data_IF_895081487825
#
_entry.id   IF_895081487825
#
_cell.length_a   1.000
_cell.length_b   1.000
_cell.length_c   1.000
_cell.angle_alpha   90.00
_cell.angle_beta   90.00
_cell.angle_gamma   90.00
#
_symmetry.space_group_name_H-M   'P 1'
#
loop_
_entity.id
_entity.type
_entity.pdbx_description
1 polymer ?
#
# COMPACT_ATOMS: atom_id res chain seq x y z
N UNK A 1 -5.90 50.00 -9.13
CA UNK A 1 -5.44 48.57 -8.68
C UNK A 1 -6.81 47.67 -9.04
N UNK A 2 -8.05 47.85 -9.02
CA UNK A 2 -8.85 47.00 -9.28
C UNK A 2 -9.12 45.95 -10.41
N UNK A 3 -8.16 46.74 -11.48
CA UNK A 3 -8.69 46.30 -12.82
C UNK A 3 -7.85 44.63 -13.12
N UNK A 4 -6.90 44.12 -12.70
CA UNK A 4 -6.19 43.05 -12.74
C UNK A 4 -6.92 41.44 -11.70
N UNK A 5 -7.32 41.96 -10.66
CA UNK A 5 -7.93 41.00 -9.74
C UNK A 5 -8.94 39.99 -10.52
N UNK A 6 -9.70 40.18 -11.20
CA UNK A 6 -10.76 39.45 -12.04
C UNK A 6 -9.81 38.35 -12.67
N UNK A 7 -8.59 38.78 -13.11
CA UNK A 7 -7.76 38.03 -14.41
C UNK A 7 -6.95 37.21 -13.40
N UNK A 8 -7.00 37.72 -11.96
CA UNK A 8 -5.62 37.22 -11.14
C UNK A 8 -6.62 35.62 -10.66
N UNK A 9 -7.74 36.02 -9.83
CA UNK A 9 -8.96 35.02 -9.86
C UNK A 9 -9.30 34.18 -10.84
N UNK A 10 -9.37 34.54 -12.10
CA UNK A 10 -9.87 33.22 -12.88
C UNK A 10 -8.58 32.20 -13.16
N UNK A 11 -7.26 32.97 -13.60
CA UNK A 11 -6.23 32.11 -13.37
C UNK A 11 -6.18 30.90 -12.41
N UNK A 12 -5.94 31.77 -11.09
CA UNK A 12 -6.08 31.27 -9.82
C UNK A 12 -7.02 29.91 -9.75
N UNK A 13 -8.55 30.24 -10.14
CA UNK A 13 -8.98 29.28 -10.55
C UNK A 13 -8.65 28.26 -11.57
N UNK A 14 -8.34 28.44 -12.56
CA UNK A 14 -7.92 27.98 -13.49
C UNK A 14 -6.94 26.44 -13.43
N UNK A 15 -5.99 27.20 -12.26
CA UNK A 15 -5.01 26.31 -12.09
C UNK A 15 -4.90 25.69 -10.47
N UNK A 16 -5.71 26.04 -10.06
CA UNK A 16 -6.51 25.50 -8.58
C UNK A 16 -7.21 24.57 -8.67
N UNK A 17 -8.42 24.48 -9.39
CA UNK A 17 -9.42 23.08 -9.68
C UNK A 17 -8.73 22.30 -10.32
N UNK A 18 -7.81 21.86 -11.27
CA UNK A 18 -6.84 20.52 -11.55
C UNK A 18 -6.42 20.14 -11.04
N UNK A 19 -5.59 21.05 -10.63
CA UNK A 19 -4.84 20.45 -9.65
C UNK A 19 -5.47 19.76 -8.00
N UNK A 20 -6.60 20.55 -7.55
CA UNK A 20 -7.58 20.22 -6.49
C UNK A 20 -7.76 18.63 -7.10
N UNK A 21 -8.23 18.41 -8.00
CA UNK A 21 -8.98 17.47 -8.46
C UNK A 21 -8.14 16.04 -9.15
N UNK A 22 -6.99 16.30 -9.32
CA UNK A 22 -5.76 15.30 -9.33
C UNK A 22 -5.23 15.30 -8.11
N UNK A 23 -5.00 15.76 -6.71
CA UNK A 23 -4.57 15.82 -5.89
C UNK A 23 -5.90 14.69 -5.14
N UNK A 24 -7.04 15.02 -5.61
CA UNK A 24 -8.33 13.40 -5.15
C UNK A 24 -8.18 12.51 -5.45
N UNK A 25 -7.87 12.50 -6.87
CA UNK A 25 -8.00 11.20 -8.01
C UNK A 25 -6.73 10.35 -7.43
N UNK A 26 -5.28 11.26 -7.18
CA UNK A 26 -4.42 10.32 -6.00
C UNK A 26 -4.73 9.51 -4.99
N UNK A 27 -5.25 10.33 -4.08
CA UNK A 27 -5.52 9.78 -3.07
C UNK A 27 -6.72 8.83 -3.28
N UNK A 28 -7.50 9.49 -4.09
CA UNK A 28 -8.76 8.13 -4.21
C UNK A 28 -7.87 7.18 -4.87
N UNK A 29 -7.11 7.29 -5.33
CA UNK A 29 -6.15 6.23 -6.23
C UNK A 29 -5.70 4.84 -5.32
N UNK A 30 -5.06 5.68 -4.20
CA UNK A 30 -4.30 5.06 -2.95
C UNK A 30 -4.96 4.45 -2.48
N UNK A 31 -5.93 4.89 -1.94
CA UNK A 31 -6.94 4.34 -1.04
C UNK A 31 -8.07 2.92 -1.61
N UNK A 32 -7.79 3.02 -2.88
CA UNK A 32 -8.20 1.72 -3.63
C UNK A 32 -7.59 0.74 -3.27
N UNK A 33 -6.41 0.51 -2.92
CA UNK A 33 -5.97 -0.51 -3.21
C UNK A 33 -6.30 -1.29 -1.56
N UNK A 34 -6.97 -0.69 -0.81
CA UNK A 34 -7.14 -1.35 0.54
C UNK A 34 -8.65 -1.70 0.78
N UNK A 35 -9.37 -2.57 1.17
CA UNK A 35 -10.73 -2.98 1.26
C UNK A 35 -11.39 -1.97 1.96
N UNK A 36 -12.29 -1.02 1.45
CA UNK A 36 -13.42 0.14 1.48
C UNK A 36 -13.91 -0.33 3.55
N UNK A 37 -14.35 -1.91 3.36
CA UNK A 37 -15.05 -1.99 4.63
C UNK A 37 -13.54 -2.05 5.80
N UNK A 38 -12.63 -1.75 5.96
CA UNK A 38 -11.93 -1.46 6.71
C UNK A 38 -12.14 -0.07 6.81
N UNK A 39 -12.54 1.20 6.10
CA UNK A 39 -12.69 2.62 5.94
C UNK A 39 -11.66 3.40 6.62
N UNK A 40 -10.16 2.98 5.77
CA UNK A 40 -9.20 3.11 5.82
C UNK A 40 -9.27 4.43 5.44
N UNK A 41 -8.76 5.81 5.96
CA UNK A 41 -9.50 7.55 5.14
C UNK A 41 -7.92 8.20 5.32
N UNK A 42 -6.85 7.57 6.29
CA UNK A 42 -6.24 8.25 6.31
C UNK A 42 -4.37 7.54 5.91
N UNK A 43 -3.61 8.46 5.18
CA UNK A 43 -2.41 7.96 4.06
C UNK A 43 -1.47 8.56 5.14
N UNK A 44 -0.36 7.71 6.00
CA UNK A 44 0.73 8.11 6.45
C UNK A 44 2.16 7.86 6.14
N UNK A 45 1.99 7.29 4.72
CA UNK A 45 3.42 7.17 3.95
C UNK A 45 2.98 6.24 2.38
N UNK A 46 4.25 7.22 1.43
CA UNK A 46 3.74 6.65 0.36
C UNK A 46 5.00 6.91 -0.06
N UNK A 47 5.58 5.71 -0.81
CA UNK A 47 7.19 5.34 -1.63
C UNK A 47 6.33 4.75 -2.96
N UNK A 48 6.63 5.43 -3.69
CA UNK A 48 6.16 4.92 -5.40
C UNK A 48 6.91 5.80 -6.67
N UNK A 49 6.97 4.33 -7.60
CA UNK A 49 7.94 5.24 -8.80
C UNK A 49 7.55 3.96 -9.89
N UNK A 50 7.68 4.51 -10.93
CA UNK A 50 7.10 4.30 -12.12
C UNK A 50 8.21 4.47 -13.15
N UNK A 51 8.82 3.39 -14.04
CA UNK A 51 9.74 3.33 -14.81
C UNK A 51 9.62 3.41 -16.55
N UNK A 52 8.12 3.41 -16.63
CA UNK A 52 7.35 3.48 -18.04
C UNK A 52 5.91 4.28 -18.02
N UNK A 53 5.66 4.34 -19.11
CA UNK A 53 4.48 5.12 -19.62
C UNK A 53 3.44 4.26 -19.51
N UNK A 54 2.04 4.08 -19.46
CA UNK A 54 1.24 2.93 -19.62
C UNK A 54 0.81 2.06 -18.61
N UNK A 55 -0.15 0.97 -18.86
CA UNK A 55 -0.74 -0.25 -17.70
C UNK A 55 0.87 -1.19 -17.92
N UNK A 56 1.33 -1.60 -16.47
CA UNK A 56 2.42 -2.31 -16.36
C UNK A 56 3.47 -1.92 -16.71
N UNK A 57 3.88 -0.39 -16.60
CA UNK A 57 5.01 0.58 -16.53
C UNK A 57 6.18 -0.11 -15.69
N UNK A 58 6.08 -0.94 -15.30
CA UNK A 58 7.21 -1.20 -13.97
C UNK A 58 6.90 -0.93 -12.80
N UNK A 59 6.13 -0.94 -11.91
CA UNK A 59 5.62 0.42 -10.83
C UNK A 59 5.58 -1.02 -9.81
N UNK A 60 6.45 0.13 -8.76
CA UNK A 60 6.95 -0.17 -7.61
C UNK A 60 6.98 0.43 -6.21
N UNK A 61 6.02 0.27 -5.05
CA UNK A 61 5.10 0.97 -4.22
C UNK A 61 5.02 0.06 -2.94
N UNK A 62 5.24 1.45 -1.73
CA UNK A 62 4.74 1.18 -0.75
C UNK A 62 3.89 1.81 0.19
N UNK A 63 3.10 1.77 0.67
CA UNK A 63 2.14 2.41 1.25
C UNK A 63 1.38 2.22 2.16
N UNK A 64 1.74 3.23 3.43
CA UNK A 64 1.24 2.63 4.75
C UNK A 64 -0.14 4.12 5.01
N UNK A 65 -0.95 3.23 5.61
CA UNK A 65 -2.06 3.65 6.32
C UNK A 65 -2.63 3.44 7.58
N UNK A 66 -3.54 4.44 8.26
CA UNK A 66 -3.78 4.44 9.07
C UNK A 66 -4.90 3.67 9.42
N UNK A 67 -4.94 2.60 10.08
CA UNK A 67 -6.34 1.80 10.84
C UNK A 67 -7.12 1.90 11.14
N UNK A 68 -8.40 1.96 10.79
CA UNK A 68 -9.15 2.96 12.45
C UNK A 68 -9.02 1.76 13.84
N UNK A 69 -9.60 2.49 14.67
CA UNK A 69 -9.53 1.30 16.06
C UNK A 69 -10.36 0.48 15.86
N UNK A 70 -11.64 0.63 15.55
CA UNK A 70 -12.66 0.25 15.63
C UNK A 70 -12.27 -0.95 15.02
N UNK A 71 -11.48 -0.86 13.10
CA UNK A 71 -11.45 -2.17 12.91
C UNK A 71 -10.17 -3.14 13.47
N UNK A 72 -9.33 -2.17 13.69
CA UNK A 72 -8.60 -3.08 15.07
C UNK A 72 -8.84 -4.00 15.83
N UNK A 73 -9.76 -3.10 16.47
CA UNK A 73 -10.74 -4.01 18.07
C UNK A 73 -11.51 -5.17 17.38
N UNK A 74 -12.55 -4.73 16.17
CA UNK A 74 -12.70 -5.94 15.52
C UNK A 74 -12.29 -7.34 15.07
N UNK A 75 -10.30 -7.03 14.53
CA UNK A 75 -9.47 -7.82 14.17
C UNK A 75 -8.74 -8.53 15.17
N UNK A 76 -8.89 -7.64 16.48
CA UNK A 76 -8.45 -8.21 17.68
C UNK A 76 -9.35 -8.91 18.31
N UNK A 77 -10.82 -9.19 18.14
CA UNK A 77 -11.55 -9.89 19.12
C UNK A 77 -12.20 -10.81 18.23
N UNK A 78 -12.14 -11.08 16.80
CA UNK A 78 -12.60 -12.19 15.51
C UNK A 78 -11.73 -12.91 14.97
N UNK A 79 -9.75 -12.41 15.13
CA UNK A 79 -8.84 -12.68 14.37
C UNK A 79 -9.39 -12.88 12.65
N UNK A 80 -8.45 -13.92 12.01
CA UNK A 80 -8.63 -13.88 10.99
C UNK A 80 -10.34 -14.10 10.28
N UNK A 81 -10.65 -14.47 10.98
CA UNK A 81 -11.81 -14.62 10.32
C UNK A 81 -13.24 -13.28 10.24
N UNK A 82 -12.31 -11.95 10.69
CA UNK A 82 -12.99 -10.87 10.58
C UNK A 82 -12.46 -10.57 9.28
N UNK A 83 -11.19 -11.19 8.59
CA UNK A 83 -10.40 -10.21 7.28
C UNK A 83 -11.27 -11.08 5.80
N UNK A 84 -11.53 -12.70 5.95
CA UNK A 84 -11.80 -13.64 5.14
C UNK A 84 -13.95 -13.13 5.33
N UNK A 85 -14.18 -12.38 6.23
CA UNK A 85 -15.97 -12.24 5.86
C UNK A 85 -15.89 -10.81 5.11
N UNK A 86 -14.58 -10.01 4.89
CA UNK A 86 -14.64 -8.61 4.60
C UNK A 86 -15.37 -8.60 2.76
N UNK A 87 -16.55 -7.47 2.51
CA UNK A 87 -17.41 -7.82 1.69
C UNK A 87 -16.25 -6.75 0.39
N UNK A 88 -16.72 -7.22 -0.68
CA UNK A 88 -16.12 -7.07 -1.85
C UNK A 88 -16.18 -5.10 -1.73
N UNK A 89 -15.11 -4.44 -2.21
CA UNK A 89 -15.64 -2.77 -2.59
C UNK A 89 -16.54 -3.08 -3.35
N UNK A 90 -17.48 -2.09 -3.26
CA UNK A 90 -18.43 -1.55 -3.95
C UNK A 90 -17.93 -0.80 -5.86
N UNK A 91 -16.95 -0.17 -5.60
CA UNK A 91 -16.26 0.82 -6.70
C UNK A 91 -15.74 -0.10 -8.04
N UNK A 92 -16.18 0.12 -9.32
CA UNK A 92 -16.11 -0.10 -10.04
C UNK A 92 -14.08 0.00 -10.18
N UNK A 93 -13.48 -1.50 -10.81
CA UNK A 93 -12.60 -1.63 -11.58
C UNK A 93 -11.87 -3.08 -10.70
N UNK A 94 -11.35 -2.47 -9.44
CA UNK A 94 -10.59 -3.69 -8.63
C UNK A 94 -11.66 -3.66 -7.43
N UNK A 95 -12.05 -5.08 -7.48
CA UNK A 95 -12.75 -5.23 -6.20
C UNK A 95 -12.41 -5.19 -4.44
N UNK A 96 -10.98 -5.17 -4.40
CA UNK A 96 -10.75 -4.46 -2.82
C UNK A 96 -10.34 -5.97 -2.60
N UNK A 97 -10.42 -7.58 -2.90
CA UNK A 97 -10.62 -8.50 -2.39
C UNK A 97 -9.12 -9.50 -1.86
N UNK A 98 -9.30 -9.81 -1.01
CA UNK A 98 -7.96 -10.20 -0.67
C UNK A 98 -8.44 -11.27 -0.21
N UNK A 99 -7.82 -12.79 -0.71
CA UNK A 99 -8.05 -14.06 -0.21
C UNK A 99 -7.09 -14.87 0.61
N UNK A 100 -6.86 -16.07 1.19
CA UNK A 100 -6.23 -16.76 1.55
C UNK A 100 -5.24 -15.43 2.79
N UNK A 101 -5.78 -15.05 3.61
CA UNK A 101 -5.22 -14.47 4.37
C UNK A 101 -4.32 -15.68 5.45
N UNK A 102 -2.73 -14.76 5.96
CA UNK A 102 -2.35 -15.70 7.12
C UNK A 102 -2.23 -14.82 8.29
N UNK A 103 -1.16 -15.28 9.26
CA UNK A 103 -1.12 -14.64 10.45
C UNK A 103 0.19 -14.48 9.98
N UNK A 104 1.05 -13.47 10.30
CA UNK A 104 2.39 -13.16 10.84
C UNK A 104 2.77 -14.55 11.73
N UNK A 105 4.13 -14.59 11.49
CA UNK A 105 5.55 -14.54 10.92
C UNK A 105 5.26 -15.20 9.38
N UNK A 106 5.62 -14.43 8.70
CA UNK A 106 6.30 -14.93 6.83
C UNK A 106 6.87 -16.31 6.37
N UNK A 107 6.02 -17.13 6.15
CA UNK A 107 6.79 -18.32 5.93
C UNK A 107 8.08 -18.31 4.47
N UNK A 108 8.78 -18.49 4.17
CA UNK A 108 9.75 -17.92 2.95
C UNK A 108 9.80 -19.01 2.48
N UNK A 109 8.69 -19.46 2.02
CA UNK A 109 8.58 -20.66 0.84
C UNK A 109 7.35 -19.62 -0.05
N UNK A 110 7.03 -19.26 -0.33
CA UNK A 110 6.05 -18.35 -1.19
C UNK A 110 6.77 -16.86 -1.70
N UNK A 111 7.72 -17.33 -2.74
CA UNK A 111 7.88 -16.38 -4.34
C UNK A 111 8.20 -15.21 -3.90
N UNK A 112 8.93 -14.76 -2.69
CA UNK A 112 9.65 -13.60 -1.98
C UNK A 112 10.48 -12.86 -2.36
N UNK A 113 11.23 -13.40 -2.93
CA UNK A 113 12.59 -12.90 -3.46
C UNK A 113 13.12 -12.78 -5.12
N UNK A 114 14.08 -12.24 -5.19
CA UNK A 114 14.05 -12.80 -6.64
C UNK A 114 15.03 -13.46 -6.59
N UNK A 115 14.68 -14.66 -8.16
CA UNK A 115 15.39 -15.76 -8.56
C UNK A 115 16.78 -14.58 -9.89
N UNK A 116 17.73 -14.11 -8.91
CA UNK A 116 19.00 -13.79 -9.91
C UNK A 116 19.07 -12.57 -9.94
N UNK A 117 19.72 -11.53 -9.70
CA UNK A 117 20.81 -10.82 -10.07
C UNK A 117 22.07 -11.64 -9.70
N UNK A 118 22.51 -12.26 -10.85
CA UNK A 118 23.94 -12.42 -10.73
C UNK A 118 24.72 -12.51 -9.70
N UNK A 119 24.71 -13.76 -9.14
CA UNK A 119 26.13 -14.10 -8.86
C UNK A 119 26.20 -14.12 -7.14
N UNK A 120 24.98 -13.13 -6.27
CA UNK A 120 24.92 -12.88 -5.13
C UNK A 120 24.05 -13.53 -4.37
N UNK A 121 24.00 -15.13 -3.81
CA UNK A 121 23.23 -15.29 -2.69
C UNK A 121 23.58 -14.86 -1.35
N UNK A 122 22.79 -13.51 -0.88
CA UNK A 122 23.09 -12.75 0.15
C UNK A 122 21.68 -13.58 1.28
N UNK A 123 21.90 -14.94 1.71
CA UNK A 123 20.38 -15.12 2.61
C UNK A 123 20.97 -14.97 3.79
N UNK A 124 20.18 -13.61 4.22
CA UNK A 124 19.72 -12.83 5.93
C UNK A 124 19.04 -12.21 5.96
N UNK A 125 17.77 -13.01 5.75
CA UNK A 125 16.03 -12.45 5.51
C UNK A 125 15.47 -11.69 4.97
N UNK A 126 14.57 -12.07 3.72
CA UNK A 126 13.92 -11.07 2.84
C UNK A 126 13.12 -9.51 3.24
N UNK A 127 13.89 -8.78 3.05
CA UNK A 127 12.83 -7.99 4.03
C UNK A 127 12.03 -7.25 2.57
N UNK A 128 11.09 -6.46 3.22
CA UNK A 128 10.32 -5.67 1.97
C UNK A 128 10.94 -4.99 1.13
N UNK A 129 12.14 -4.43 1.31
CA UNK A 129 12.85 -3.95 -0.01
C UNK A 129 13.18 -4.95 -0.65
N UNK A 130 13.61 -6.40 -0.32
CA UNK A 130 13.70 -7.59 -1.10
C UNK A 130 12.81 -7.82 -1.69
N UNK A 131 11.32 -7.82 -1.54
CA UNK A 131 10.08 -7.81 -2.02
C UNK A 131 9.82 -6.73 -2.99
N UNK A 132 9.78 -5.78 -3.19
CA UNK A 132 9.64 -4.36 -3.77
C UNK A 132 10.49 -4.75 -4.93
N UNK A 133 12.12 -5.06 -4.41
CA UNK A 133 13.31 -5.35 -5.80
C UNK A 133 13.20 -6.31 -6.61
N UNK A 134 12.14 -7.05 -6.46
CA UNK A 134 11.86 -8.54 -7.34
C UNK A 134 11.83 -8.70 -8.70
N UNK A 135 11.97 -7.39 -8.79
CA UNK A 135 12.14 -6.98 -10.77
C UNK A 135 13.08 -6.17 -10.92
N UNK A 136 14.08 -5.79 -10.11
CA UNK A 136 15.13 -4.66 -10.19
C UNK A 136 14.47 -3.39 -10.16
N UNK A 137 13.77 -2.66 -10.07
CA UNK A 137 13.28 -1.67 -9.73
C UNK A 137 12.82 -1.10 -8.09
N UNK A 138 13.85 -0.73 -7.56
CA UNK A 138 14.01 -0.44 -6.10
C UNK A 138 13.57 1.07 -6.31
N UNK A 139 12.85 1.34 -4.66
CA UNK A 139 12.49 2.65 -4.12
C UNK A 139 13.43 2.95 -3.11
N UNK A 140 13.11 3.74 -3.09
CA UNK A 140 14.11 4.75 -1.88
C UNK A 140 12.91 4.43 -0.45
N UNK A 141 13.16 3.77 0.04
CA UNK A 141 12.54 3.84 1.63
C UNK A 141 12.99 4.22 2.58
N UNK A 142 12.10 4.96 3.41
CA UNK A 142 12.33 5.64 5.20
C UNK A 142 12.61 4.35 6.04
N UNK A 143 13.91 5.01 6.37
CA UNK A 143 14.28 3.50 8.09
C UNK A 143 12.76 3.46 8.86
N UNK A 144 12.44 4.25 9.19
CA UNK A 144 11.46 3.78 10.10
C UNK A 144 9.99 3.28 9.76
N UNK A 145 10.03 3.53 8.26
CA UNK A 145 8.48 2.95 7.85
C UNK A 145 9.00 1.00 7.08
N UNK A 146 10.46 1.09 6.61
CA UNK A 146 10.76 -0.59 6.39
C UNK A 146 10.98 -0.75 7.91
N UNK A 147 11.59 -0.92 8.49
CA UNK A 147 12.30 -1.41 9.91
C UNK A 147 10.44 -2.00 10.76
N UNK A 148 9.41 -0.63 10.54
CA UNK A 148 8.13 -1.32 10.97
C UNK A 148 7.63 -2.57 10.19
N UNK A 149 7.64 -2.43 8.64
CA UNK A 149 7.11 -3.43 8.23
C UNK A 149 7.89 -4.98 8.22
N UNK A 150 9.22 -4.43 8.45
CA UNK A 150 10.10 -5.65 8.26
C UNK A 150 9.49 -6.61 9.94
N UNK A 151 9.47 -5.42 10.72
CA UNK A 151 9.45 -6.30 12.37
C UNK A 151 7.65 -7.17 12.29
N UNK A 152 6.77 -6.40 11.73
CA UNK A 152 5.16 -6.69 11.09
C UNK A 152 5.22 -8.12 10.46
N UNK A 153 6.21 -8.17 9.34
CA UNK A 153 6.42 -9.76 8.68
C UNK A 153 7.17 -10.73 9.05
N UNK A 154 8.12 -10.01 10.39
CA UNK A 154 8.85 -11.47 10.94
C UNK A 154 8.20 -11.21 12.56
N UNK A 155 7.57 -11.11 13.15
CA UNK A 155 6.77 -11.02 14.65
C UNK A 155 5.52 -11.54 14.50
N UNK A 156 4.83 -12.26 15.52
CA UNK A 156 3.17 -12.87 15.40
C UNK A 156 2.49 -11.73 15.64
N UNK A 157 1.42 -11.43 15.52
CA UNK A 157 0.22 -10.51 15.71
C UNK A 157 0.11 -9.45 14.46
N UNK A 158 0.65 -9.72 13.41
CA UNK A 158 -0.09 -8.88 12.06
C UNK A 158 -0.39 -10.32 11.19
N UNK A 159 -1.28 -9.86 10.00
CA UNK A 159 -2.06 -10.81 9.47
C UNK A 159 -1.93 -9.81 7.72
N UNK A 160 -1.38 -10.71 6.90
CA UNK A 160 -0.91 -10.42 5.60
C UNK A 160 -1.83 -11.74 4.05
N UNK A 161 -1.94 -10.92 3.37
CA UNK A 161 -2.48 -11.61 2.07
C UNK A 161 -2.45 -11.13 0.82
N UNK A 162 -2.27 -12.10 0.09
CA UNK A 162 -1.70 -11.45 -1.81
C UNK A 162 -3.15 -11.11 -2.71
N UNK A 163 -2.80 -9.97 -3.01
CA UNK A 163 -3.84 -8.81 -4.19
C UNK A 163 -3.29 -9.79 -5.34
N UNK A 164 -4.13 -8.98 -6.65
CA UNK A 164 -3.66 -9.10 -7.71
C UNK A 164 -2.33 -8.23 -8.30
N UNK A 165 -1.69 -7.85 -7.52
CA UNK A 165 -0.22 -7.20 -7.52
C UNK A 165 0.11 -7.15 -6.87
N UNK A 166 -0.17 -6.75 -5.58
CA UNK A 166 0.48 -6.83 -4.13
C UNK A 166 -0.18 -7.43 -3.22
N UNK A 167 1.30 -7.04 -2.11
CA UNK A 167 0.81 -7.84 -0.86
C UNK A 167 0.35 -6.90 0.14
N UNK A 168 -0.91 -7.22 0.88
CA UNK A 168 -1.69 -6.43 1.92
C UNK A 168 -0.78 -7.09 3.37
N UNK A 169 -0.59 -5.97 4.35
CA UNK A 169 -0.04 -5.98 5.53
C UNK A 169 -0.36 -5.64 6.57
N UNK A 170 -1.88 -6.31 7.59
CA UNK A 170 -2.37 -5.12 8.10
C UNK A 170 -1.92 -5.57 10.00
N UNK A 171 -1.99 -4.73 10.79
CA UNK A 171 -1.03 -4.67 11.78
C UNK A 171 -1.93 -3.70 13.10
N UNK A 172 -2.59 -4.80 13.50
CA UNK A 172 -3.41 -3.85 14.88
C UNK A 172 -3.04 -3.53 15.48
N UNK A 173 -1.92 -3.79 16.25
CA UNK A 173 -1.38 -3.16 17.38
C UNK A 173 -0.71 -1.56 17.08
N UNK A 174 -0.18 -1.95 16.07
CA UNK A 174 0.43 -0.16 15.54
C UNK A 174 -1.05 0.33 15.04
N UNK A 175 -2.14 0.03 14.85
CA UNK A 175 -3.20 0.35 13.93
C UNK A 175 -3.00 1.28 12.47
N UNK A 176 -1.96 0.08 12.02
CA UNK A 176 -1.20 0.19 10.55
C UNK A 176 -1.92 -0.60 9.49
N UNK A 177 -2.53 -0.31 8.30
CA UNK A 177 -2.26 -1.28 6.90
C UNK A 177 -1.25 -0.88 6.20
N UNK A 178 -0.82 -1.81 5.36
CA UNK A 178 0.68 -1.84 4.67
C UNK A 178 -0.01 -2.25 3.26
N UNK A 179 0.00 -1.51 2.08
CA UNK A 179 0.31 -2.35 0.30
C UNK A 179 1.76 -2.40 -0.20
N UNK A 180 1.85 -3.17 -0.18
CA UNK A 180 3.21 -3.22 -0.99
C UNK A 180 3.00 -3.69 -2.44
N UNK A 181 3.47 -3.39 -3.69
CA UNK A 181 3.78 -4.01 -4.99
C UNK A 181 4.96 -3.67 -6.01
N UNK A 182 4.69 -5.03 -6.75
CA UNK A 182 5.94 -4.90 -7.16
C UNK A 182 5.43 -5.32 -8.70
N UNK A 183 6.24 -4.97 -9.91
CA UNK A 183 5.69 -5.20 -11.19
C UNK A 183 6.59 -4.43 -12.29
#
# INVERSE_FOLDING_TARGET
>A
MAKYWKCAVVIALTVAMPWVGCQLYIRSHHLSFVPEALNVSNILYVSEQSWGFGPGGNETGLLVFQLPASAAAQLKARGIDYLEKLPRNTREGWPGTYTDWHETPLMIDDDWGSASYEGRKYWTSPGIGDYLNKYGFPIPLEKTWEDMVNRALFTPGSYYAHGRIGLIIIVPDELRVIYAYNG
#
